data_IF_114030089211
#
_entry.id   IF_114030089211
#
_cell.length_a   1.000
_cell.length_b   1.000
_cell.length_c   1.000
_cell.angle_alpha   90.00
_cell.angle_beta   90.00
_cell.angle_gamma   90.00
#
_symmetry.space_group_name_H-M   'P 1'
#
loop_
_entity.id
_entity.type
_entity.pdbx_description
1 polymer ?
#
# COMPACT_ATOMS: atom_id res chain seq x y z
N UNK A 1 -15.16 2.88 -3.69
CA UNK A 1 -14.58 2.04 -3.05
C UNK A 1 -14.02 2.61 -2.10
N UNK A 2 -14.52 1.76 -0.81
CA UNK A 2 -13.88 1.94 0.64
C UNK A 2 -12.89 1.17 0.93
N UNK A 3 -11.37 1.68 1.34
CA UNK A 3 -10.50 0.99 1.66
C UNK A 3 -10.07 1.67 3.35
N UNK A 4 -10.35 0.75 4.18
CA UNK A 4 -9.35 0.68 5.92
C UNK A 4 -8.47 0.11 6.32
N UNK A 5 -7.14 1.12 6.49
CA UNK A 5 -6.27 0.33 6.60
C UNK A 5 -5.34 -0.08 8.31
N UNK A 6 -5.17 -0.95 8.59
CA UNK A 6 -4.57 -1.18 10.16
C UNK A 6 -3.16 -1.32 9.54
N UNK A 7 -2.18 -0.90 10.67
CA UNK A 7 -0.91 -0.66 10.87
C UNK A 7 -0.50 -1.41 12.15
N UNK A 8 -1.51 -2.32 13.23
CA UNK A 8 -1.24 -3.17 14.43
C UNK A 8 -2.40 -4.42 14.21
N UNK A 9 -2.28 -4.74 13.42
CA UNK A 9 -3.12 -6.21 13.03
C UNK A 9 -4.74 -6.19 13.19
N UNK A 10 -5.42 -5.02 12.85
CA UNK A 10 -6.41 -5.06 13.05
C UNK A 10 -7.03 -4.36 14.41
N UNK A 11 -6.27 -3.98 15.28
CA UNK A 11 -6.88 -3.33 16.16
C UNK A 11 -7.13 -2.00 16.28
N UNK A 12 -6.43 -1.08 15.44
CA UNK A 12 -7.22 0.71 15.12
C UNK A 12 -7.10 0.44 13.33
N UNK A 13 -8.20 1.30 13.15
CA UNK A 13 -7.84 1.06 11.33
C UNK A 13 -7.83 2.94 11.37
N UNK A 14 -6.99 3.27 10.88
CA UNK A 14 -7.01 4.76 10.03
C UNK A 14 -8.59 5.04 9.64
N UNK A 15 -7.98 6.43 9.63
CA UNK A 15 -9.58 7.44 9.02
C UNK A 15 -10.11 6.46 7.63
N UNK A 16 -11.30 6.94 7.53
CA UNK A 16 -12.10 6.39 6.10
C UNK A 16 -11.84 7.57 4.68
N UNK A 17 -11.03 7.02 3.59
CA UNK A 17 -10.82 7.14 2.56
C UNK A 17 -11.61 7.10 1.40
N UNK A 18 -12.16 7.52 0.97
CA UNK A 18 -12.88 7.49 -0.14
C UNK A 18 -12.32 7.52 -1.62
N UNK A 19 -12.41 6.46 -2.08
CA UNK A 19 -11.73 6.37 -3.54
C UNK A 19 -13.13 6.44 -4.36
N UNK A 20 -12.41 7.22 -5.59
CA UNK A 20 -13.42 6.96 -6.69
C UNK A 20 -12.74 6.50 -7.93
N UNK A 21 -13.19 5.96 -8.47
CA UNK A 21 -12.78 5.11 -9.74
C UNK A 21 -12.97 5.40 -10.60
N UNK A 22 -12.37 5.74 -11.79
CA UNK A 22 -13.49 5.86 -12.96
C UNK A 22 -13.07 5.07 -13.67
N UNK A 23 -14.54 4.67 -13.86
CA UNK A 23 -14.69 3.51 -14.47
C UNK A 23 -14.45 3.15 -16.28
N UNK A 24 -14.42 4.56 -17.00
CA UNK A 24 -14.38 5.00 -18.26
C UNK A 24 -12.36 4.65 -18.76
N UNK A 25 -11.55 4.82 -17.98
CA UNK A 25 -9.92 4.93 -17.66
C UNK A 25 -9.99 3.10 -17.70
N UNK A 26 -9.11 2.61 -18.52
CA UNK A 26 -8.54 1.38 -18.10
C UNK A 26 -7.46 1.21 -17.06
N UNK A 27 -7.30 0.61 -16.22
CA UNK A 27 -6.19 0.77 -14.81
C UNK A 27 -5.29 -0.08 -15.37
N UNK A 28 -4.42 1.03 -15.47
CA UNK A 28 -3.06 0.37 -16.05
C UNK A 28 -2.59 -0.20 -14.85
N UNK A 29 -1.91 -1.28 -14.79
CA UNK A 29 -1.30 -0.98 -13.41
C UNK A 29 -0.45 -0.89 -12.94
N UNK A 30 0.09 0.39 -12.22
CA UNK A 30 0.92 1.00 -11.55
C UNK A 30 1.95 0.23 -11.44
N UNK A 31 2.96 0.13 -12.29
CA UNK A 31 3.92 -0.86 -12.95
C UNK A 31 5.31 -0.06 -12.09
N UNK A 32 4.94 -0.41 -9.85
CA UNK A 32 5.78 0.05 -9.36
C UNK A 32 6.32 -1.13 -8.45
N UNK A 33 7.18 -1.87 -8.71
CA UNK A 33 7.61 -3.08 -8.26
C UNK A 33 7.69 -3.17 -6.76
N UNK A 34 8.02 -2.01 -6.25
CA UNK A 34 8.05 -2.63 -4.65
C UNK A 34 7.00 -0.92 -4.09
N UNK A 35 6.05 -0.73 -3.28
CA UNK A 35 5.31 0.39 -2.08
C UNK A 35 4.71 -0.31 -0.91
N UNK A 36 5.15 0.18 0.32
CA UNK A 36 6.66 0.67 0.47
C UNK A 36 7.20 -0.60 0.66
N UNK A 37 8.26 -0.37 0.48
CA UNK A 37 9.23 -1.34 0.38
C UNK A 37 9.59 -1.96 2.40
N UNK A 38 9.60 -2.99 2.27
CA UNK A 38 10.13 -3.60 3.46
C UNK A 38 10.74 -2.91 4.28
N UNK A 39 10.48 -1.78 5.51
CA UNK A 39 12.04 -1.40 5.90
C UNK A 39 12.28 -2.35 7.53
N UNK A 40 11.86 -3.77 7.50
CA UNK A 40 13.29 -4.45 8.63
C UNK A 40 13.74 -4.47 8.56
N UNK A 41 14.91 -5.24 9.28
CA UNK A 41 16.68 -4.52 9.61
C UNK A 41 17.17 -5.50 8.48
N UNK A 42 16.34 -7.03 8.49
CA UNK A 42 16.64 -7.99 7.20
C UNK A 42 16.61 -7.29 5.61
N UNK A 43 15.70 -6.75 5.33
CA UNK A 43 15.34 -5.80 4.37
C UNK A 43 16.33 -4.88 3.89
N UNK A 44 16.47 -3.78 4.87
CA UNK A 44 17.69 -3.08 4.37
C UNK A 44 19.01 -3.56 4.78
N UNK A 45 18.92 -4.54 4.97
CA UNK A 45 20.61 -5.23 4.90
C UNK A 45 20.84 -5.66 3.48
N UNK A 46 19.73 -6.43 3.03
CA UNK A 46 19.85 -7.02 1.42
C UNK A 46 19.68 -6.34 0.42
N UNK A 47 19.57 -4.86 0.79
CA UNK A 47 19.14 -3.51 -0.31
C UNK A 47 20.70 -2.69 -0.47
N UNK A 48 21.70 -2.98 0.56
CA UNK A 48 23.05 -2.06 1.04
C UNK A 48 24.04 -3.13 0.33
N UNK A 49 23.59 -4.52 -0.07
CA UNK A 49 24.73 -5.61 -0.85
C UNK A 49 24.85 -5.49 -2.21
#
# INVERSE_FOLDING_TARGET
MTIRISRDNGQTFGGQVVYRVNEEKPREPEATHIWPPCQCHRCKQRRSA
#
